data_IF_171318168276
#
_entry.id   IF_171318168276
#
_cell.length_a   1.000
_cell.length_b   1.000
_cell.length_c   1.000
_cell.angle_alpha   90.00
_cell.angle_beta   90.00
_cell.angle_gamma   90.00
#
_symmetry.space_group_name_H-M   'P 1'
#
loop_
_entity.id
_entity.type
_entity.pdbx_description
1 polymer ?
#
# COMPACT_ATOMS: atom_id res chain seq x y z
N UNK A 1 10.59 32.89 -1.57
CA UNK A 1 9.91 32.18 -0.66
C UNK A 1 8.00 32.08 -1.25
N UNK A 2 7.36 33.34 -1.84
CA UNK A 2 6.52 33.32 -2.25
C UNK A 2 6.07 32.24 -3.72
N UNK A 3 6.87 32.57 -4.49
CA UNK A 3 7.27 32.35 -5.84
C UNK A 3 7.14 30.95 -5.60
N UNK A 4 8.09 30.31 -5.15
CA UNK A 4 8.56 29.22 -4.48
C UNK A 4 7.19 28.24 -4.34
N UNK A 5 6.68 28.92 -3.12
CA UNK A 5 5.06 28.54 -2.60
C UNK A 5 3.66 28.41 -3.67
N UNK A 6 3.95 29.56 -4.86
CA UNK A 6 3.01 29.26 -5.42
C UNK A 6 3.11 28.13 -7.22
N UNK A 7 4.70 27.76 -6.67
CA UNK A 7 5.37 26.65 -7.95
C UNK A 7 4.88 25.04 -7.13
N UNK A 8 5.02 25.21 -6.25
CA UNK A 8 4.57 24.29 -5.55
C UNK A 8 3.20 23.71 -5.85
N UNK A 9 2.07 24.72 -4.92
CA UNK A 9 0.52 24.78 -5.38
C UNK A 9 0.13 24.24 -6.70
N UNK A 10 1.31 24.69 -7.46
CA UNK A 10 0.29 24.24 -8.73
C UNK A 10 0.75 23.01 -9.39
N UNK A 11 1.98 22.16 -9.31
CA UNK A 11 2.19 21.00 -9.55
C UNK A 11 1.44 20.26 -8.03
N UNK A 12 1.00 20.31 -6.95
CA UNK A 12 0.75 19.66 -6.49
C UNK A 12 -0.88 19.59 -6.88
N UNK A 13 -1.56 20.47 -7.43
CA UNK A 13 -3.00 21.02 -8.25
C UNK A 13 -2.81 20.01 -9.47
N UNK A 14 -1.82 20.29 -10.11
CA UNK A 14 -1.69 19.75 -10.96
C UNK A 14 -1.61 17.70 -11.22
N UNK A 15 -0.94 17.56 -10.27
CA UNK A 15 -0.83 15.99 -9.46
C UNK A 15 -2.14 15.54 -9.10
N UNK A 16 -3.00 16.40 -8.04
CA UNK A 16 -4.33 16.08 -8.18
C UNK A 16 -5.33 15.70 -9.29
N UNK A 17 -5.04 16.78 -10.37
CA UNK A 17 -5.96 16.35 -11.54
C UNK A 17 -5.61 15.42 -12.25
N UNK A 18 -4.73 15.27 -12.22
CA UNK A 18 -4.28 13.68 -12.89
C UNK A 18 -4.50 12.77 -12.36
N UNK A 19 -4.13 12.70 -11.47
CA UNK A 19 -5.06 11.14 -10.43
C UNK A 19 -6.29 10.98 -10.06
N UNK A 20 -7.38 12.27 -10.18
CA UNK A 20 -8.22 12.16 -10.36
C UNK A 20 -9.15 11.63 -11.65
N UNK A 21 -8.38 12.07 -12.91
CA UNK A 21 -8.52 11.63 -13.92
C UNK A 21 -8.20 10.43 -14.47
N UNK A 22 -7.16 9.82 -13.57
CA UNK A 22 -6.89 8.65 -13.96
C UNK A 22 -7.45 7.43 -12.64
N UNK A 23 -8.39 7.96 -12.14
CA UNK A 23 -8.32 7.45 -10.57
C UNK A 23 -8.93 5.70 -10.78
N UNK A 24 -9.46 5.20 -12.00
CA UNK A 24 -10.14 4.70 -12.07
C UNK A 24 -9.13 3.23 -12.89
N UNK A 25 -8.26 3.78 -13.55
CA UNK A 25 -6.93 3.33 -14.14
C UNK A 25 -6.07 3.29 -13.66
N UNK A 26 -5.68 3.93 -12.03
CA UNK A 26 -4.92 3.48 -11.39
C UNK A 26 -5.46 2.15 -10.35
N UNK A 27 -6.49 2.67 -9.48
CA UNK A 27 -7.32 1.74 -8.82
C UNK A 27 -7.58 0.24 -9.24
N UNK A 28 -7.92 0.38 -10.24
CA UNK A 28 -8.25 -1.33 -11.42
C UNK A 28 -7.87 -1.65 -12.12
N UNK A 29 -7.26 -1.10 -13.12
CA UNK A 29 -6.98 -1.29 -14.28
C UNK A 29 -5.75 -1.69 -14.30
N UNK A 30 -4.50 -0.87 -13.19
CA UNK A 30 -2.98 -1.47 -13.03
C UNK A 30 -3.07 -2.46 -11.85
N UNK A 31 -3.84 -2.79 -10.97
CA UNK A 31 -3.46 -4.02 -10.36
C UNK A 31 -4.36 -5.46 -11.05
N UNK A 32 -5.32 -4.83 -11.50
CA UNK A 32 -5.96 -6.26 -12.53
C UNK A 32 -5.04 -6.72 -13.63
N UNK A 33 -4.12 -5.66 -14.49
CA UNK A 33 -2.85 -6.25 -14.91
C UNK A 33 -2.11 -7.04 -14.13
N UNK A 34 -1.26 -6.22 -13.31
CA UNK A 34 -0.82 -6.78 -12.19
C UNK A 34 -0.96 -8.17 -11.85
N UNK A 35 -1.87 -8.34 -11.24
CA UNK A 35 -2.27 -10.34 -11.25
C UNK A 35 -1.98 -10.71 -12.08
N UNK A 36 -2.78 -10.49 -13.19
CA UNK A 36 -2.88 -10.80 -14.21
C UNK A 36 -1.43 -11.52 -15.08
N UNK A 37 -0.58 -10.92 -15.19
CA UNK A 37 0.53 -10.82 -15.03
C UNK A 37 2.03 -11.68 -14.34
N UNK A 38 1.57 -11.77 -13.05
CA UNK A 38 1.89 -12.20 -11.90
C UNK A 38 1.37 -13.83 -12.10
N UNK A 39 -0.17 -13.86 -11.99
CA UNK A 39 -0.19 -15.37 -12.30
C UNK A 39 0.18 -16.09 -13.78
N UNK A 40 0.40 -15.18 -15.17
CA UNK A 40 0.76 -15.97 -16.08
C UNK A 40 2.33 -15.86 -15.71
N UNK A 41 2.86 -15.17 -14.78
CA UNK A 41 4.45 -15.37 -14.25
C UNK A 41 4.19 -16.88 -13.64
N UNK A 42 3.69 -16.95 -13.02
CA UNK A 42 3.72 -18.35 -12.09
C UNK A 42 3.69 -19.26 -12.68
N UNK A 43 2.58 -19.25 -13.32
CA UNK A 43 1.91 -20.35 -14.46
C UNK A 43 3.10 -20.89 -15.88
N UNK A 44 4.14 -20.10 -16.06
CA UNK A 44 5.14 -19.87 -16.66
C UNK A 44 4.54 -19.32 -17.43
N UNK A 45 3.43 -19.02 -18.08
CA UNK A 45 2.97 -18.24 -19.28
C UNK A 45 3.02 -17.68 -20.51
N UNK A 46 4.09 -16.36 -19.60
CA UNK A 46 4.64 -15.73 -20.42
C UNK A 46 6.00 -15.82 -20.35
N UNK A 47 6.48 -15.52 -21.50
CA UNK A 47 8.22 -15.43 -21.74
C UNK A 47 9.36 -14.35 -20.82
N UNK A 48 10.39 -14.76 -20.90
CA UNK A 48 11.59 -13.96 -20.26
C UNK A 48 11.19 -12.63 -19.61
N UNK A 49 11.12 -11.91 -21.09
CA UNK A 49 11.20 -10.43 -20.95
C UNK A 49 9.80 -9.87 -20.01
N UNK A 50 8.66 -10.46 -19.71
CA UNK A 50 7.63 -10.29 -19.00
C UNK A 50 7.44 -11.14 -17.60
N UNK A 51 8.35 -12.42 -17.57
CA UNK A 51 8.10 -13.06 -16.57
C UNK A 51 8.90 -12.50 -14.84
N UNK A 52 7.29 -12.06 -14.49
CA UNK A 52 8.42 -11.55 -13.14
C UNK A 52 9.54 -10.41 -13.23
N UNK A 53 9.44 -9.12 -13.95
CA UNK A 53 10.26 -8.85 -15.00
C UNK A 53 9.94 -7.56 -13.40
N UNK A 54 10.95 -7.27 -12.60
CA UNK A 54 11.05 -6.66 -11.79
C UNK A 54 11.07 -4.74 -11.79
N UNK A 55 11.14 -4.50 -12.85
CA UNK A 55 11.29 -2.87 -13.30
C UNK A 55 9.65 -2.70 -13.56
N UNK A 56 9.02 -3.92 -14.15
CA UNK A 56 7.22 -3.53 -14.46
C UNK A 56 6.59 -3.82 -13.12
N UNK A 57 7.09 -4.77 -12.22
CA UNK A 57 6.32 -4.91 -10.95
C UNK A 57 6.29 -3.63 -10.35
N UNK A 58 7.71 -3.03 -9.92
CA UNK A 58 8.10 -1.67 -9.57
C UNK A 58 7.36 -0.68 -10.13
N UNK A 59 7.10 -0.40 -11.32
CA UNK A 59 6.46 0.39 -12.06
C UNK A 59 5.30 0.56 -11.82
N UNK A 60 4.44 -0.81 -11.88
CA UNK A 60 3.00 -0.80 -11.21
C UNK A 60 2.80 -0.54 -9.91
N UNK A 61 3.55 -1.32 -9.10
CA UNK A 61 3.58 -0.84 -7.77
C UNK A 61 3.72 0.85 -7.25
N UNK A 62 4.84 1.69 -8.09
CA UNK A 62 4.78 3.10 -7.89
C UNK A 62 3.30 3.87 -8.76
N UNK A 63 2.87 3.60 -9.76
CA UNK A 63 1.45 4.08 -10.27
C UNK A 63 0.40 3.63 -9.67
N UNK A 64 0.44 2.57 -9.06
CA UNK A 64 -0.92 2.16 -7.41
C UNK A 64 -0.76 2.99 -6.22
N UNK A 65 0.80 3.45 -5.88
CA UNK A 65 0.70 4.73 -4.85
C UNK A 65 0.38 6.02 -5.22
N UNK A 66 0.44 6.22 -6.51
CA UNK A 66 0.27 7.74 -6.65
C UNK A 66 -0.86 8.35 -5.96
N UNK A 67 -1.81 7.73 -6.05
CA UNK A 67 -3.05 8.62 -5.14
C UNK A 67 -2.80 8.84 -3.54
N UNK A 68 -1.50 8.01 -2.86
CA UNK A 68 -1.51 7.99 -1.77
C UNK A 68 -0.40 9.55 -1.40
N UNK A 69 0.18 9.35 -2.73
CA UNK A 69 1.37 10.54 -2.85
C UNK A 69 0.95 11.76 -3.20
N UNK A 70 0.05 11.61 -3.96
CA UNK A 70 -0.86 13.19 -4.22
C UNK A 70 -1.64 13.33 -3.21
N UNK A 71 -2.35 12.69 -2.46
CA UNK A 71 -3.15 12.90 -1.28
C UNK A 71 -2.02 13.37 0.26
N UNK A 72 -1.07 13.03 -0.09
CA UNK A 72 -0.36 13.55 1.03
C UNK A 72 0.55 14.87 1.00
N UNK A 73 1.14 14.50 -0.40
CA UNK A 73 2.08 16.06 -0.83
C UNK A 73 1.36 17.41 0.03
N UNK A 74 0.08 18.17 -0.29
CA UNK A 74 0.03 19.30 0.58
C UNK A 74 0.19 19.30 1.72
N UNK A 75 -0.03 18.10 2.62
CA UNK A 75 0.12 18.15 4.04
C UNK A 75 1.97 17.37 4.82
N UNK A 76 3.06 17.40 3.33
CA UNK A 76 4.26 17.28 3.75
C UNK A 76 4.38 18.27 4.58
N UNK A 77 4.70 18.69 5.60
CA UNK A 77 5.95 19.66 5.81
C UNK A 77 7.07 19.35 6.21
N UNK A 78 8.06 19.55 6.70
CA UNK A 78 8.99 19.63 7.09
C UNK A 78 9.23 18.17 8.25
N UNK A 79 8.70 18.06 9.41
CA UNK A 79 8.49 17.36 10.34
C UNK A 79 7.59 15.81 9.75
N UNK A 80 6.84 15.80 8.74
CA UNK A 80 6.23 14.75 8.21
C UNK A 80 7.91 14.25 7.22
N UNK A 81 7.86 14.95 6.48
CA UNK A 81 8.96 14.43 5.87
C UNK A 81 10.32 13.73 6.40
N UNK A 82 10.56 14.22 7.46
CA UNK A 82 11.52 13.48 8.30
C UNK A 82 11.13 12.69 8.98
N UNK A 83 9.69 12.54 9.48
CA UNK A 83 8.89 11.17 10.04
C UNK A 83 9.16 10.32 8.76
N UNK A 84 8.87 10.07 7.36
CA UNK A 84 8.67 9.55 6.63
C UNK A 84 10.28 8.89 6.29
N UNK A 85 10.99 9.68 5.94
CA UNK A 85 12.59 9.58 6.44
C UNK A 85 12.95 8.62 7.26
N UNK A 86 12.70 8.46 8.57
CA UNK A 86 12.91 7.72 9.58
C UNK A 86 12.33 6.72 9.55
N UNK A 87 10.56 6.28 9.06
CA UNK A 87 10.10 5.31 8.47
C UNK A 87 10.94 4.76 7.22
N UNK A 88 11.26 5.17 6.50
CA UNK A 88 12.31 4.92 5.42
C UNK A 88 12.98 3.72 6.08
N UNK A 89 14.10 4.44 6.76
CA UNK A 89 15.31 3.83 7.38
C UNK A 89 15.12 3.09 8.76
N UNK A 90 14.21 3.19 9.27
CA UNK A 90 13.27 2.00 10.10
C UNK A 90 13.29 0.71 9.21
N UNK A 91 12.34 0.79 7.83
CA UNK A 91 12.13 -0.25 6.95
C UNK A 91 13.37 -1.28 6.29
N UNK A 92 14.14 -0.11 5.87
CA UNK A 92 15.31 -0.92 5.20
C UNK A 92 16.48 -1.48 6.73
N UNK A 93 16.14 -0.71 7.94
CA UNK A 93 17.47 -1.27 8.86
C UNK A 93 16.51 -2.64 9.81
N UNK A 94 15.44 -2.67 9.42
CA UNK A 94 14.73 -3.89 10.16
C UNK A 94 14.31 -5.12 9.29
N UNK A 95 14.24 -4.76 8.17
CA UNK A 95 14.30 -5.97 6.76
C UNK A 95 15.55 -6.58 6.64
N UNK A 96 17.06 -5.25 6.54
CA UNK A 96 18.35 -6.26 6.73
C UNK A 96 18.39 -7.27 7.92
N UNK A 97 18.11 -6.75 9.27
CA UNK A 97 17.89 -7.86 10.24
C UNK A 97 17.27 -9.02 10.07
N UNK A 98 16.04 -8.60 9.80
CA UNK A 98 14.99 -10.08 8.74
C UNK A 98 15.75 -10.71 8.19
N UNK A 99 16.50 -10.30 7.11
CA UNK A 99 16.70 -11.28 6.22
C UNK A 99 18.16 -11.95 6.51
N UNK A 100 18.80 -10.98 7.34
CA UNK A 100 20.33 -11.49 8.10
C UNK A 100 20.03 -12.77 8.76
N UNK A 101 19.00 -12.43 10.16
CA UNK A 101 19.00 -13.38 11.33
C UNK A 101 17.61 -14.09 11.11
N UNK A 102 16.70 -13.45 10.31
CA UNK A 102 15.35 -14.12 10.67
C UNK A 102 14.56 -13.61 11.82
N UNK A 103 14.78 -12.25 12.91
CA UNK A 103 14.50 -11.79 13.39
C UNK A 103 13.82 -10.41 12.73
N UNK A 104 12.43 -9.93 13.21
CA UNK A 104 11.43 -9.88 14.00
C UNK A 104 10.37 -11.10 13.04
N UNK A 105 10.82 -11.30 11.32
CA UNK A 105 9.84 -11.79 10.27
C UNK A 105 9.74 -13.30 10.64
N UNK A 106 11.11 -14.20 10.90
CA UNK A 106 11.05 -15.09 10.58
C UNK A 106 11.89 -15.31 9.73
N UNK A 107 13.04 -16.66 9.39
CA UNK A 107 13.54 -16.54 8.45
C UNK A 107 12.96 -17.00 7.05
N UNK A 108 13.34 -15.87 6.19
CA UNK A 108 13.13 -15.88 4.60
C UNK A 108 13.87 -15.33 3.55
N UNK A 109 13.62 -15.55 2.20
CA UNK A 109 14.32 -15.23 1.22
C UNK A 109 13.57 -14.78 0.01
N UNK A 110 13.94 -13.58 -0.60
CA UNK A 110 13.40 -12.96 -1.61
C UNK A 110 13.71 -13.61 -2.55
N UNK A 111 13.12 -14.71 -3.57
CA UNK A 111 13.32 -15.75 -4.26
C UNK A 111 12.91 -14.85 -5.99
N UNK A 112 12.13 -13.86 -6.18
CA UNK A 112 11.58 -12.75 -7.28
C UNK A 112 12.36 -11.89 -6.73
N UNK A 113 12.83 -10.88 -7.41
CA UNK A 113 13.86 -10.01 -6.98
C UNK A 113 12.52 -8.63 -8.19
N UNK A 114 11.91 -7.49 -6.59
CA UNK A 114 11.36 -7.04 -6.99
C UNK A 114 11.38 -5.61 -6.95
N UNK A 115 12.48 -5.18 -7.82
CA UNK A 115 13.46 -3.80 -8.31
C UNK A 115 14.69 -4.04 -8.40
N UNK A 116 15.86 -3.51 -8.50
CA UNK A 116 17.08 -3.15 -7.72
C UNK A 116 17.28 -3.57 -6.47
N UNK A 117 18.00 -4.89 -6.32
CA UNK A 117 18.15 -5.25 -4.97
C UNK A 117 19.43 -4.73 -4.07
N UNK A 118 19.38 -4.25 -3.03
CA UNK A 118 20.77 -3.82 -2.01
C UNK A 118 20.98 -5.32 -0.99
N UNK A 119 21.85 -6.12 -1.07
CA UNK A 119 22.34 -6.66 0.36
C UNK A 119 21.04 -7.78 0.66
N UNK A 120 20.19 -7.92 -0.75
CA UNK A 120 19.12 -8.84 -0.55
C UNK A 120 17.76 -8.04 -0.24
N UNK A 121 17.66 -6.95 -0.30
CA UNK A 121 16.83 -6.17 0.18
C UNK A 121 16.16 -5.23 -0.92
N UNK A 122 15.14 -5.42 -1.40
CA UNK A 122 14.72 -4.58 -2.59
C UNK A 122 14.53 -2.82 -2.35
N UNK A 123 15.32 -1.98 -3.33
CA UNK A 123 15.65 -0.53 -3.10
C UNK A 123 13.85 0.22 -3.01
N UNK A 124 13.00 -0.83 -3.68
CA UNK A 124 11.84 -0.02 -3.69
C UNK A 124 11.11 -0.31 -2.43
N UNK A 125 11.41 -1.11 -0.86
CA UNK A 125 11.32 -1.21 0.19
C UNK A 125 10.19 -0.32 0.69
N UNK A 126 10.82 1.23 0.49
CA UNK A 126 9.37 1.98 0.89
C UNK A 126 8.48 2.08 0.22
N UNK A 127 8.18 1.67 -1.27
CA UNK A 127 7.07 2.08 -2.03
C UNK A 127 6.28 1.03 -1.92
N UNK A 128 7.02 -0.57 -0.83
CA UNK A 128 6.39 -1.54 -0.59
C UNK A 128 5.75 -1.36 0.54
N UNK A 129 5.97 -0.84 1.28
CA UNK A 129 5.67 -1.26 2.82
C UNK A 129 4.99 0.12 3.54
N UNK A 130 5.87 1.23 3.26
CA UNK A 130 5.62 2.50 4.41
C UNK A 130 3.56 2.68 3.28
N UNK A 131 3.30 2.66 2.08
CA UNK A 131 1.72 2.75 1.91
C UNK A 131 0.95 1.61 2.10
N UNK A 132 1.18 0.50 2.76
CA UNK A 132 0.61 -0.30 3.55
C UNK A 132 0.44 0.27 5.11
N UNK A 133 1.22 0.28 5.76
CA UNK A 133 0.92 1.20 7.07
C UNK A 133 0.26 2.85 6.80
N UNK A 134 0.49 3.34 5.98
CA UNK A 134 -0.66 4.74 5.93
C UNK A 134 -1.78 4.25 5.61
N UNK A 135 -1.93 3.71 4.34
CA UNK A 135 -3.79 3.41 4.35
C UNK A 135 -4.31 2.41 5.33
N UNK A 136 -3.50 2.01 6.00
CA UNK A 136 -4.16 1.35 7.40
C UNK A 136 -4.25 2.50 8.23
N UNK A 137 -3.53 3.57 8.48
CA UNK A 137 -3.54 4.39 9.56
C UNK A 137 -4.64 5.81 8.79
N UNK A 138 -4.91 5.79 7.69
CA UNK A 138 -5.91 6.31 6.93
C UNK A 138 -7.46 6.46 7.05
N UNK A 139 -7.18 5.05 6.55
CA UNK A 139 -8.56 3.97 6.57
C UNK A 139 -9.42 4.07 8.43
N UNK A 140 -8.14 3.87 9.56
CA UNK A 140 -8.81 4.06 10.61
C UNK A 140 -9.08 5.09 11.20
N UNK A 141 -8.31 6.06 10.59
CA UNK A 141 -8.68 7.76 10.68
C UNK A 141 -10.54 8.40 10.08
N UNK A 142 -10.84 7.38 8.90
CA UNK A 142 -12.24 7.68 8.55
C UNK A 142 -13.18 6.77 9.02
N UNK A 143 -12.44 5.56 9.31
CA UNK A 143 -14.05 4.42 9.79
C UNK A 143 -14.13 4.78 11.43
N UNK A 144 -13.22 5.37 12.45
CA UNK A 144 -13.55 5.87 13.22
C UNK A 144 -13.91 6.75 13.65
N UNK A 145 -13.56 7.85 13.31
CA UNK A 145 -14.27 9.13 13.01
C UNK A 145 -13.36 10.00 14.29
N UNK A 146 -14.23 10.35 15.03
CA UNK A 146 -13.69 11.40 16.53
C UNK A 146 -13.06 9.82 17.52
N UNK A 147 -13.26 9.22 17.49
CA UNK A 147 -13.12 7.79 17.94
C UNK A 147 -11.03 7.96 18.22
N UNK A 148 -11.27 7.83 16.98
CA UNK A 148 -9.95 7.69 16.36
C UNK A 148 -8.95 9.17 16.90
N UNK A 149 -9.51 9.98 18.04
CA UNK A 149 -8.42 10.92 18.27
C UNK A 149 -8.26 10.94 19.81
N UNK A 150 -8.52 9.24 20.24
CA UNK A 150 -7.78 8.84 21.31
C UNK A 150 -6.69 7.78 21.04
N UNK A 151 -5.22 8.21 21.26
CA UNK A 151 -4.43 7.38 20.97
C UNK A 151 -4.16 5.44 21.16
N UNK A 152 -4.85 5.22 22.19
CA UNK A 152 -4.98 3.66 22.37
C UNK A 152 -5.63 3.22 21.41
N UNK A 153 -6.90 3.87 21.07
CA UNK A 153 -7.77 3.71 19.99
C UNK A 153 -7.29 3.14 18.75
N UNK A 154 -6.74 4.64 18.11
CA UNK A 154 -6.15 4.61 16.84
C UNK A 154 -5.20 3.34 16.71
N UNK A 155 -4.10 3.50 17.74
CA UNK A 155 -2.83 2.81 17.89
C UNK A 155 -3.22 0.87 17.67
N UNK A 156 -4.44 0.74 18.47
CA UNK A 156 -4.99 -1.35 18.37
C UNK A 156 -5.44 -0.82 17.36
N UNK A 157 -6.50 -0.57 16.65
CA UNK A 157 -6.73 -0.36 15.42
C UNK A 157 -5.93 0.05 14.31
N UNK A 158 -4.75 0.28 14.38
CA UNK A 158 -4.49 0.92 13.03
C UNK A 158 -3.19 -0.24 12.86
N UNK A 159 -3.05 -1.06 14.73
CA UNK A 159 -1.74 -2.26 14.65
C UNK A 159 -2.91 -3.50 13.73
N UNK A 160 -4.45 -3.74 13.96
CA UNK A 160 -5.20 -4.50 13.85
C UNK A 160 -5.81 -4.70 12.07
N UNK A 161 -5.51 -3.08 11.62
CA UNK A 161 -5.54 -3.01 10.07
C UNK A 161 -4.11 -3.45 9.53
N UNK A 162 -3.27 -3.18 9.96
CA UNK A 162 -1.82 -3.72 9.25
C UNK A 162 -1.95 -5.24 9.18
N UNK A 163 -2.18 -5.73 10.12
CA UNK A 163 -2.02 -7.41 10.36
C UNK A 163 -3.14 -7.34 9.43
N UNK A 164 -4.03 -7.19 9.48
CA UNK A 164 -5.59 -7.46 8.39
C UNK A 164 -5.33 -7.61 6.90
N UNK A 165 -4.06 -6.25 6.55
CA UNK A 165 -3.53 -5.97 5.19
C UNK A 165 -2.03 -7.32 5.04
N UNK A 166 -1.18 -7.55 6.33
CA UNK A 166 -0.26 -8.69 6.08
C UNK A 166 -0.81 -10.14 5.86
N UNK A 167 -2.31 -10.40 6.49
CA UNK A 167 -2.94 -11.74 6.49
C UNK A 167 -3.34 -11.55 5.20
N UNK A 168 -3.63 -10.78 4.30
CA UNK A 168 -3.98 -10.57 2.87
C UNK A 168 -2.25 -11.10 2.06
N UNK A 169 -1.61 -10.43 2.29
CA UNK A 169 -0.36 -9.66 1.29
C UNK A 169 0.83 -11.06 1.43
N UNK A 170 0.59 -11.45 2.62
CA UNK A 170 1.99 -12.56 2.34
C UNK A 170 1.42 -13.95 1.99
N UNK A 171 0.53 -14.75 2.29
CA UNK A 171 -0.20 -15.57 1.67
C UNK A 171 0.08 -15.35 0.08
N UNK A 172 -0.53 -14.64 -0.28
CA UNK A 172 -0.66 -14.05 -1.73
C UNK A 172 0.92 -14.04 -2.52
N UNK A 173 1.49 -13.34 -1.75
CA UNK A 173 3.02 -13.54 -1.91
C UNK A 173 4.22 -14.39 -1.95
N UNK A 174 4.04 -15.53 -0.85
CA UNK A 174 4.26 -16.78 -0.76
C UNK A 174 3.87 -17.85 -1.96
N UNK A 175 2.50 -17.84 -2.38
CA UNK A 175 1.90 -18.52 -3.26
C UNK A 175 2.34 -18.22 -4.81
N UNK A 176 2.34 -16.64 -4.77
CA UNK A 176 3.39 -16.31 -6.48
C UNK A 176 4.83 -16.67 -6.05
N UNK A 177 5.40 -16.92 -5.48
CA UNK A 177 6.56 -16.85 -5.06
C UNK A 177 7.35 -15.81 -5.17
N UNK A 178 7.01 -14.88 -4.39
CA UNK A 178 7.63 -13.40 -4.47
C UNK A 178 9.02 -13.83 -3.22
N UNK A 179 8.88 -14.42 -1.86
CA UNK A 179 9.31 -14.91 -1.24
C UNK A 179 9.02 -16.35 -0.55
N UNK A 180 10.16 -16.93 -0.10
CA UNK A 180 9.29 -18.34 0.85
C UNK A 180 9.95 -18.09 2.42
N UNK A 181 9.29 -18.15 3.23
CA UNK A 181 9.43 -18.86 4.52
C UNK A 181 9.77 -20.13 5.38
N UNK A 182 10.19 -21.18 4.32
CA UNK A 182 10.35 -22.23 3.96
C UNK A 182 9.28 -23.16 4.94
N UNK A 183 8.10 -22.61 5.55
CA UNK A 183 7.40 -23.35 5.89
C UNK A 183 6.79 -22.21 7.10
N UNK A 184 5.10 -22.15 7.32
CA UNK A 184 4.40 -21.50 8.31
C UNK A 184 2.65 -22.38 8.41
N UNK A 185 2.38 -21.86 9.51
CA UNK A 185 1.17 -22.39 10.00
C UNK A 185 -0.02 -21.57 9.37
N UNK A 186 -0.08 -20.99 8.38
CA UNK A 186 -1.05 -19.48 8.29
C UNK A 186 -0.16 -19.32 6.70
N UNK A 187 -1.08 -20.62 5.49
CA UNK A 187 -0.46 -20.42 4.25
C UNK A 187 1.03 -20.32 3.57
N UNK A 188 2.25 -20.90 4.71
CA UNK A 188 3.59 -21.26 4.40
C UNK A 188 4.01 -19.74 5.21
N UNK A 189 3.31 -18.73 5.90
CA UNK A 189 3.82 -18.01 6.68
C UNK A 189 3.97 -18.19 8.18
N UNK A 190 5.21 -18.10 9.13
CA UNK A 190 5.21 -18.51 10.32
C UNK A 190 4.33 -17.13 11.32
N UNK A 191 4.25 -17.77 12.51
CA UNK A 191 3.66 -16.71 13.28
C UNK A 191 4.83 -15.26 14.10
N UNK A 192 5.74 -15.82 13.84
CA UNK A 192 6.51 -15.12 13.89
C UNK A 192 6.68 -13.61 13.01
N UNK A 193 6.44 -13.60 11.72
CA UNK A 193 6.42 -12.44 10.63
C UNK A 193 4.71 -11.90 11.21
N UNK A 194 3.96 -12.26 11.80
CA UNK A 194 2.93 -11.48 12.25
C UNK A 194 3.42 -10.62 13.63
N UNK A 195 4.19 -11.41 14.35
CA UNK A 195 4.37 -10.81 15.59
C UNK A 195 5.33 -9.13 15.21
N UNK A 196 6.16 -9.70 14.11
CA UNK A 196 7.09 -8.44 13.22
C UNK A 196 6.49 -7.37 12.58
N UNK A 197 5.15 -7.71 11.86
CA UNK A 197 4.30 -6.46 11.46
C UNK A 197 3.46 -5.50 12.78
N UNK A 198 3.28 -6.42 13.79
CA UNK A 198 2.95 -5.37 15.24
C UNK A 198 3.99 -4.91 15.65
N UNK A 199 5.18 -4.92 15.52
CA UNK A 199 6.53 -4.15 15.78
C UNK A 199 6.53 -3.35 14.90
N UNK A 200 6.47 -3.64 13.49
CA UNK A 200 6.61 -2.48 12.23
C UNK A 200 5.51 -1.27 12.25
N UNK A 201 4.08 -1.96 12.25
CA UNK A 201 2.60 -1.15 12.65
C UNK A 201 2.95 -0.08 13.73
N UNK A 202 3.68 -0.68 15.08
CA UNK A 202 4.02 0.20 16.26
C UNK A 202 4.42 0.84 16.11
N UNK A 203 5.82 1.07 15.54
CA UNK A 203 6.61 2.15 15.34
C UNK A 203 6.03 3.12 14.16
N UNK A 204 5.69 2.33 12.81
CA UNK A 204 4.84 3.44 12.18
C UNK A 204 3.90 4.15 12.87
N UNK A 205 2.95 3.47 13.48
CA UNK A 205 2.14 4.41 13.93
C UNK A 205 2.38 5.80 14.78
N UNK A 206 3.37 5.40 15.85
CA UNK A 206 4.43 6.29 16.79
C UNK A 206 4.79 7.12 15.80
N UNK A 207 5.49 7.49 14.86
CA UNK A 207 6.49 7.49 14.02
C UNK A 207 5.36 8.46 13.50
N UNK A 208 3.90 8.42 12.56
CA UNK A 208 3.18 9.05 12.18
C UNK A 208 2.38 10.34 13.38
N UNK A 209 2.28 9.67 13.79
CA UNK A 209 1.48 10.52 15.01
C UNK A 209 2.23 11.79 15.17
N UNK A 210 3.85 11.18 15.60
CA UNK A 210 4.79 12.77 15.94
C UNK A 210 5.17 12.98 14.74
N UNK A 211 4.73 12.78 13.20
CA UNK A 211 5.32 13.53 12.12
C UNK A 211 4.28 14.14 11.84
N UNK A 212 2.72 13.59 11.23
CA UNK A 212 1.63 14.37 10.83
C UNK A 212 1.33 15.34 11.54
N UNK A 213 0.66 16.67 11.23
CA UNK A 213 -0.53 17.07 11.83
C UNK A 213 -1.76 16.81 11.54
N UNK A 214 -2.63 15.58 12.77
CA UNK A 214 -3.50 15.24 12.35
C UNK A 214 -4.61 16.26 11.92
N UNK A 215 -4.65 17.56 12.15
CA UNK A 215 -5.83 18.66 11.81
C UNK A 215 -5.77 18.45 10.29
N UNK A 216 -4.96 19.18 9.77
CA UNK A 216 -4.27 19.13 8.50
C UNK A 216 -4.62 17.74 7.55
N UNK A 217 -4.19 16.58 8.25
CA UNK A 217 -4.29 15.53 7.27
C UNK A 217 -5.57 15.04 7.49
N UNK A 218 -6.56 14.71 8.50
CA UNK A 218 -7.54 14.74 8.46
C UNK A 218 -8.69 15.64 7.61
N UNK A 219 -8.38 17.20 7.82
CA UNK A 219 -9.09 18.10 6.19
C UNK A 219 -8.37 17.95 4.95
N UNK A 220 -7.40 17.37 4.52
CA UNK A 220 -7.14 17.02 3.53
C UNK A 220 -7.74 15.97 2.72
N UNK A 221 -7.57 14.75 3.65
CA UNK A 221 -8.31 13.52 3.91
C UNK A 221 -9.95 13.46 3.55
N UNK A 222 -10.31 14.71 4.11
CA UNK A 222 -11.86 14.75 3.90
C UNK A 222 -12.12 15.40 2.43
N UNK A 223 -11.10 15.93 1.80
CA UNK A 223 -11.16 16.89 0.54
C UNK A 223 -10.73 15.60 -0.64
N UNK A 224 -9.94 14.89 -0.47
CA UNK A 224 -9.50 14.12 -1.38
C UNK A 224 -9.85 12.58 -1.28
N UNK A 225 -10.93 12.45 -2.00
CA UNK A 225 -11.28 11.36 -2.26
C UNK A 225 -11.00 10.37 -2.98
N UNK A 226 -9.54 10.22 -3.64
CA UNK A 226 -8.98 8.90 -4.04
C UNK A 226 -7.53 9.06 -2.96
N UNK A 227 -7.63 9.35 -1.95
CA UNK A 227 -6.32 8.87 -1.08
C UNK A 227 -5.93 7.39 -0.75
N UNK A 228 -7.22 6.47 -0.62
CA UNK A 228 -7.62 5.25 0.00
C UNK A 228 -7.64 4.55 -1.84
N UNK A 229 -7.48 5.30 -2.91
CA UNK A 229 -7.69 4.34 -4.23
C UNK A 229 -6.52 2.80 -4.67
N UNK A 230 -5.06 3.14 -3.58
CA UNK A 230 -4.44 1.96 -3.46
C UNK A 230 -4.42 1.06 -2.63
N UNK A 231 -5.30 1.46 -1.31
CA UNK A 231 -6.09 0.36 -1.20
C UNK A 231 -6.71 -0.40 -1.49
N UNK A 232 -7.52 0.54 -2.59
CA UNK A 232 -8.42 -0.74 -3.51
C UNK A 232 -7.79 -1.56 -4.27
N UNK A 233 -6.64 -1.07 -4.86
CA UNK A 233 -5.71 -1.66 -5.48
C UNK A 233 -4.89 -2.74 -5.35
N UNK A 234 -4.71 -2.50 -3.57
CA UNK A 234 -4.23 -3.83 -2.94
C UNK A 234 -5.65 -5.31 -2.90
N UNK A 235 -6.68 -4.70 -2.18
CA UNK A 235 -7.89 -5.72 -2.04
C UNK A 235 -7.87 -6.18 -3.60
N UNK A 236 -7.91 -5.56 -4.72
CA UNK A 236 -7.87 -6.13 -6.32
C UNK A 236 -7.02 -7.16 -6.58
N UNK A 237 -5.64 -6.72 -6.83
CA UNK A 237 -4.61 -7.66 -6.78
C UNK A 237 -4.37 -8.47 -5.56
N UNK A 238 -4.27 -8.72 -4.61
CA UNK A 238 -4.22 -9.84 -3.67
C UNK A 238 -5.24 -10.38 -3.42
N UNK A 239 -6.69 -9.74 -3.47
CA UNK A 239 -7.64 -10.44 -3.24
C UNK A 239 -7.77 -11.41 -4.74
N UNK A 240 -7.58 -11.10 -6.06
CA UNK A 240 -7.66 -11.88 -7.17
C UNK A 240 -6.58 -13.17 -7.00
N UNK A 241 -5.42 -12.88 -6.46
CA UNK A 241 -3.86 -13.45 -6.46
C UNK A 241 -4.56 -14.31 -5.52
N UNK A 242 -4.88 -14.40 -4.46
CA UNK A 242 -5.23 -15.50 -3.22
C UNK A 242 -6.66 -16.34 -3.71
N UNK A 243 -7.30 -15.46 -4.19
CA UNK A 243 -8.73 -16.32 -4.68
C UNK A 243 -7.97 -17.78 -6.16
N UNK A 244 -6.75 -16.98 -7.14
CA UNK A 244 -6.94 -18.28 -7.54
C UNK A 244 -5.72 -19.26 -6.88
N UNK A 245 -5.51 -19.12 -6.25
CA UNK A 245 -4.26 -19.53 -5.01
C UNK A 245 -5.11 -21.02 -4.47
N UNK A 246 -6.53 -20.17 -4.01
CA UNK A 246 -7.58 -21.03 -3.12
C UNK A 246 -6.76 -21.29 -1.77
N UNK A 247 -6.56 -19.61 -1.20
CA UNK A 247 -6.40 -19.15 0.21
C UNK A 247 -7.70 -17.90 0.65
N UNK A 248 -9.07 -18.88 1.07
CA UNK A 248 -10.02 -18.68 0.93
C UNK A 248 -10.01 -17.19 2.03
N UNK A 249 -9.12 -17.83 3.29
CA UNK A 249 -9.51 -16.99 4.60
C UNK A 249 -8.49 -15.14 4.26
N UNK A 250 -7.51 -15.79 3.53
CA UNK A 250 -6.94 -14.28 2.65
C UNK A 250 -8.43 -13.81 1.80
N UNK A 251 -8.79 -14.11 1.44
CA UNK A 251 -10.00 -13.82 0.49
C UNK A 251 -11.34 -13.22 1.24
N UNK A 252 -11.24 -14.05 2.37
CA UNK A 252 -12.45 -13.06 3.15
C UNK A 252 -11.84 -11.72 4.07
N UNK A 253 -11.01 -12.15 4.15
CA UNK A 253 -9.85 -11.13 4.46
C UNK A 253 -10.03 -9.68 3.90
N UNK A 254 -9.55 -9.67 2.25
CA UNK A 254 -9.57 -8.24 1.31
C UNK A 254 -10.68 -8.05 1.40
N UNK A 255 -12.21 -9.13 1.64
CA UNK A 255 -13.35 -8.50 1.62
C UNK A 255 -13.52 -7.77 2.86
N UNK A 256 -13.29 -8.04 3.92
CA UNK A 256 -13.20 -7.13 5.07
C UNK A 256 -12.60 -5.67 4.86
N UNK A 257 -11.38 -5.62 4.32
CA UNK A 257 -11.00 -3.98 3.80
C UNK A 257 -11.69 -3.61 3.08
N UNK A 258 -12.30 -4.24 1.62
CA UNK A 258 -13.41 -4.00 0.86
C UNK A 258 -14.46 -3.34 1.72
N UNK A 259 -15.02 -3.64 2.39
CA UNK A 259 -16.38 -3.52 3.41
C UNK A 259 -15.82 -2.28 4.41
N UNK A 260 -14.90 -2.21 4.78
CA UNK A 260 -14.26 -1.15 5.27
C UNK A 260 -14.22 0.42 4.37
N UNK A 261 -13.44 0.07 3.27
CA UNK A 261 -13.40 1.02 2.24
C UNK A 261 -14.80 1.40 1.61
N UNK A 262 -16.04 0.62 1.63
CA UNK A 262 -17.10 0.97 1.49
C UNK A 262 -18.13 2.02 2.20
N UNK A 263 -17.94 1.89 3.65
CA UNK A 263 -18.35 2.54 4.57
C UNK A 263 -17.62 3.62 4.53
N UNK A 264 -16.33 4.14 3.42
CA UNK A 264 -15.98 5.71 3.44
C UNK A 264 -16.80 6.44 2.65
N UNK A 265 -17.92 5.72 1.82
CA UNK A 265 -18.74 6.57 0.69
C UNK A 265 -17.35 7.35 -0.27
N UNK A 266 -15.95 7.48 -0.04
CA UNK A 266 -15.12 7.50 -1.14
C UNK A 266 -15.09 7.09 -2.38
N UNK A 267 -16.09 6.20 -2.82
CA UNK A 267 -15.84 5.35 -4.10
C UNK A 267 -16.97 5.49 -4.50
N UNK A 268 -16.63 6.65 -5.62
CA UNK A 268 -17.21 7.26 -6.73
C UNK A 268 -16.64 7.15 -8.05
N UNK A 269 -16.77 5.71 -8.85
CA UNK A 269 -16.35 5.73 -10.17
C UNK A 269 -17.02 6.37 -11.14
N UNK A 270 -17.30 7.54 -10.94
CA UNK A 270 -18.27 8.44 -11.94
C UNK A 270 -17.38 8.17 -13.41
N UNK A 271 -17.81 7.64 -14.27
CA UNK A 271 -16.94 7.61 -15.17
C UNK A 271 -17.95 8.82 -16.64
N UNK A 272 -18.07 9.98 -16.00
CA UNK A 272 -18.77 10.57 -17.30
C UNK A 272 -18.40 10.00 -18.47
N UNK A 273 -19.07 9.58 -19.70
CA UNK A 273 -19.06 9.69 -20.18
C UNK A 273 -19.34 10.95 -21.52
N UNK A 274 -17.46 11.55 -21.50
CA UNK A 274 -17.16 12.56 -22.23
C UNK A 274 -17.39 12.15 -24.13
N UNK A 275 -19.15 11.98 -23.90
CA UNK A 275 -19.38 12.16 -25.43
C UNK A 275 -19.50 13.59 -26.00
N UNK A 276 -18.23 13.67 -27.07
CA UNK A 276 -18.40 15.32 -27.78
C UNK A 276 -20.05 15.16 -28.28
N UNK A 277 -20.55 16.45 -27.92
CA UNK A 277 -21.97 17.06 -28.37
C UNK A 277 -21.06 17.16 -30.16
N UNK A 278 -21.28 16.53 -31.09
CA UNK A 278 -21.06 16.70 -32.38
C UNK A 278 -22.36 16.95 -33.00
N UNK A 279 -23.16 17.86 -32.20
CA UNK A 279 -24.83 18.44 -32.87
C UNK A 279 -24.91 19.55 -31.75
N UNK A 280 -24.41 21.07 -31.71
CA UNK A 280 -24.75 22.16 -32.18
C UNK A 280 -23.83 22.99 -32.81
#
# INVERSE_FOLDING_TARGET
>A
MAAETATRRRIEARLDGLVAENRFTIAVVFPVVGALLLLASAESLVGPPLRYNALLILLGTIVMRLPLVAGLAPVLDRRAALGIAALVGYAFGIELIGVATGWPYGTFEYTIALGPMLAGVPLGLPVFFLPLVLNSYLLCLLVLGDAAGRRAIRLVAVIATVLLVDLVLDPGAVAIGFWSYGGGIYYGVPVSNYLGWVLSATVSVLALDLAFDRTALRARLDECGFMLDDLVSFVVLWGAINAYFGNWVPVGLALVLAGGLLKTDRFDFAVEPTVPDLWN
#
